data_IF_859694897435
#
_entry.id   IF_859694897435
#
_cell.length_a   1.000
_cell.length_b   1.000
_cell.length_c   1.000
_cell.angle_alpha   90.00
_cell.angle_beta   90.00
_cell.angle_gamma   90.00
#
_symmetry.space_group_name_H-M   'P 1'
#
loop_
_entity.id
_entity.type
_entity.pdbx_description
1 polymer ?
#
# COMPACT_ATOMS: atom_id res chain seq x y z
N UNK A 1 -10.33 -11.31 -2.90
CA UNK A 1 -8.75 -11.05 -4.27
C UNK A 1 -7.64 -12.18 -2.63
N UNK A 2 -7.11 -12.69 -4.27
CA UNK A 2 -6.12 -13.64 -3.62
C UNK A 2 -4.72 -13.15 -3.51
N UNK A 3 -3.44 -13.25 -3.15
CA UNK A 3 -1.99 -12.86 -3.23
C UNK A 3 -1.62 -14.70 -3.79
N UNK A 4 -2.40 -15.37 -4.07
CA UNK A 4 -1.49 -16.66 -4.64
C UNK A 4 -1.50 -16.56 -5.65
N UNK A 5 -0.26 -17.34 -6.43
CA UNK A 5 0.02 -16.67 -7.85
C UNK A 5 -1.07 -17.72 -8.95
N UNK A 6 -1.24 -18.81 -8.03
CA UNK A 6 -1.82 -20.09 -8.46
C UNK A 6 -3.69 -19.67 -8.80
N UNK A 7 -3.85 -19.47 -7.61
CA UNK A 7 -5.41 -18.84 -7.72
C UNK A 7 -5.71 -17.94 -8.64
N UNK A 8 -4.41 -16.97 -8.70
CA UNK A 8 -4.87 -15.76 -9.32
C UNK A 8 -4.79 -16.06 -11.42
N UNK A 9 -4.13 -17.07 -11.62
CA UNK A 9 -3.89 -17.85 -12.52
C UNK A 9 -5.25 -18.12 -13.22
N UNK A 10 -5.66 -18.59 -12.32
CA UNK A 10 -7.36 -19.63 -12.17
C UNK A 10 -8.60 -18.83 -12.43
N UNK A 11 -8.22 -17.69 -11.65
CA UNK A 11 -9.14 -16.65 -11.47
C UNK A 11 -8.73 -16.34 -12.89
N UNK A 12 -7.78 -15.71 -13.30
CA UNK A 12 -7.67 -15.11 -14.97
C UNK A 12 -8.21 -15.78 -16.15
N UNK A 13 -8.00 -17.31 -15.44
CA UNK A 13 -8.74 -18.02 -16.97
C UNK A 13 -9.97 -18.31 -16.74
N UNK A 14 -10.78 -18.20 -15.25
CA UNK A 14 -11.67 -17.93 -15.30
C UNK A 14 -12.51 -17.12 -16.21
N UNK A 15 -12.09 -15.71 -16.03
CA UNK A 15 -12.34 -14.50 -16.38
C UNK A 15 -12.08 -14.31 -18.23
N UNK A 16 -11.51 -15.44 -18.90
CA UNK A 16 -11.21 -15.49 -20.11
C UNK A 16 -12.30 -16.26 -20.59
N UNK A 17 -12.72 -17.19 -19.90
CA UNK A 17 -14.26 -18.00 -20.05
C UNK A 17 -15.10 -17.42 -20.41
N UNK A 18 -15.49 -16.37 -19.18
CA UNK A 18 -16.57 -15.55 -19.28
C UNK A 18 -17.05 -14.43 -20.40
N UNK A 19 -15.63 -14.42 -19.92
CA UNK A 19 -16.27 -12.89 -21.67
C UNK A 19 -16.07 -13.69 -23.03
N UNK A 20 -15.57 -14.63 -23.77
CA UNK A 20 -16.13 -15.91 -24.54
C UNK A 20 -17.53 -16.28 -24.53
N UNK A 21 -17.84 -16.72 -23.52
CA UNK A 21 -19.26 -16.95 -23.40
C UNK A 21 -20.29 -15.58 -23.54
N UNK A 22 -19.83 -14.62 -22.93
CA UNK A 22 -20.75 -13.36 -22.96
C UNK A 22 -20.67 -12.99 -24.57
N UNK A 23 -19.76 -12.92 -25.54
CA UNK A 23 -19.21 -12.48 -26.58
C UNK A 23 -20.49 -13.74 -27.18
N UNK A 24 -20.35 -14.99 -27.08
CA UNK A 24 -20.98 -15.90 -27.72
C UNK A 24 -22.51 -16.14 -27.61
N UNK A 25 -22.81 -15.77 -26.88
CA UNK A 25 -24.42 -15.02 -26.18
C UNK A 25 -24.65 -13.95 -27.11
N UNK A 26 -23.98 -13.39 -27.82
CA UNK A 26 -24.16 -11.58 -28.13
C UNK A 26 -24.43 -10.79 -27.46
N UNK A 27 -23.97 -11.47 -26.23
CA UNK A 27 -23.67 -10.10 -24.74
C UNK A 27 -21.96 -8.94 -24.99
N UNK A 28 -22.25 -8.07 -24.29
CA UNK A 28 -21.16 -7.27 -23.60
C UNK A 28 -20.17 -7.39 -22.64
N UNK A 29 -18.87 -7.21 -23.14
CA UNK A 29 -17.88 -8.07 -22.08
C UNK A 29 -17.69 -6.81 -20.61
N UNK A 30 -18.87 -5.83 -21.11
CA UNK A 30 -18.30 -4.41 -19.98
C UNK A 30 -19.91 -4.12 -19.30
N UNK A 31 -20.32 -4.60 -18.14
CA UNK A 31 -21.58 -3.79 -17.57
C UNK A 31 -21.30 -2.19 -17.10
N UNK A 32 -20.86 -2.15 -15.66
CA UNK A 32 -20.34 -0.63 -15.37
C UNK A 32 -19.17 -0.37 -15.26
N UNK A 33 -18.22 -1.41 -15.36
CA UNK A 33 -16.59 -0.71 -14.95
C UNK A 33 -16.18 -0.11 -16.09
N UNK A 34 -16.32 -0.16 -17.57
CA UNK A 34 -15.74 -0.23 -18.20
C UNK A 34 -14.86 -1.00 -19.24
N UNK A 35 -14.22 -0.73 -20.44
CA UNK A 35 -13.35 -1.14 -20.96
C UNK A 35 -11.74 -1.34 -20.35
N UNK A 36 -11.69 0.13 -20.75
CA UNK A 36 -10.34 0.55 -20.07
C UNK A 36 -9.07 -0.38 -20.78
N UNK A 37 -7.83 -0.34 -20.28
CA UNK A 37 -6.89 -1.52 -21.18
C UNK A 37 -7.09 -2.47 -20.64
N UNK A 38 -7.59 -3.19 -19.33
CA UNK A 38 -7.82 -4.37 -19.12
C UNK A 38 -8.53 -5.35 -20.19
N UNK A 39 -9.58 -4.78 -20.71
CA UNK A 39 -10.50 -5.56 -21.21
C UNK A 39 -10.18 -5.46 -23.08
N UNK A 40 -9.64 -4.98 -23.56
CA UNK A 40 -9.34 -4.18 -24.44
C UNK A 40 -8.81 -5.64 -25.67
N UNK A 41 -8.52 -6.63 -25.42
CA UNK A 41 -7.91 -7.80 -25.91
C UNK A 41 -8.94 -8.51 -26.24
N UNK A 42 -10.32 -8.82 -25.87
CA UNK A 42 -11.35 -9.08 -26.02
C UNK A 42 -12.41 -8.97 -26.82
N UNK A 43 -12.11 -7.31 -27.15
CA UNK A 43 -12.21 -6.56 -28.71
C UNK A 43 -11.94 -6.62 -30.10
N UNK A 44 -13.01 -6.45 -30.72
CA UNK A 44 -12.03 -6.55 -32.36
C UNK A 44 -11.80 -5.61 -32.49
N UNK A 45 -11.03 -5.20 -33.43
CA UNK A 45 -10.79 -4.00 -33.96
C UNK A 45 -11.77 -3.18 -34.48
N UNK A 46 -12.68 -3.72 -35.05
CA UNK A 46 -14.14 -3.30 -35.74
C UNK A 46 -14.84 -2.55 -34.23
N UNK A 47 -15.33 -3.17 -33.53
CA UNK A 47 -16.06 -3.02 -32.04
C UNK A 47 -15.46 -1.60 -31.47
N UNK A 48 -13.86 -1.58 -31.92
CA UNK A 48 -13.07 0.09 -31.34
C UNK A 48 -13.41 0.80 -32.34
N UNK A 49 -13.38 0.75 -33.83
CA UNK A 49 -13.45 1.65 -35.34
C UNK A 49 -14.08 3.19 -34.85
N UNK A 50 -15.38 2.79 -34.41
CA UNK A 50 -16.02 4.29 -33.99
C UNK A 50 -16.10 4.88 -33.03
N UNK A 51 -15.30 4.22 -31.57
CA UNK A 51 -14.52 4.80 -31.07
C UNK A 51 -13.31 6.13 -30.98
N UNK A 52 -12.58 4.99 -31.90
CA UNK A 52 -11.20 5.78 -32.15
C UNK A 52 -11.51 6.73 -33.04
N UNK A 53 -12.28 6.71 -34.03
CA UNK A 53 -13.02 7.57 -34.86
C UNK A 53 -13.32 8.99 -34.15
N UNK A 54 -14.21 8.78 -33.54
CA UNK A 54 -14.87 10.06 -32.14
C UNK A 54 -13.68 10.78 -31.80
N UNK A 55 -12.74 9.34 -31.36
CA UNK A 55 -11.94 10.07 -30.26
C UNK A 55 -10.68 11.26 -30.73
N UNK A 56 -10.13 10.39 -32.32
CA UNK A 56 -9.54 11.51 -33.27
C UNK A 56 -10.17 12.86 -33.37
N UNK A 57 -11.52 13.14 -33.82
CA UNK A 57 -12.15 14.13 -33.98
C UNK A 57 -12.33 14.99 -33.23
N UNK A 58 -12.49 14.45 -31.55
CA UNK A 58 -12.60 15.52 -30.51
C UNK A 58 -11.13 16.02 -29.78
N UNK A 59 -10.31 14.80 -30.02
CA UNK A 59 -8.84 14.94 -29.27
C UNK A 59 -7.88 14.86 -30.05
N UNK A 60 -7.79 15.17 -31.34
CA UNK A 60 -6.44 14.83 -32.59
C UNK A 60 -5.53 14.85 -31.45
N UNK A 61 -4.72 16.15 -30.52
CA UNK A 61 -3.49 15.74 -29.71
C UNK A 61 -3.46 14.41 -28.97
N UNK A 62 -4.43 13.84 -28.45
CA UNK A 62 -4.71 12.61 -27.43
C UNK A 62 -3.89 13.25 -26.08
N UNK A 63 -4.87 14.31 -25.40
CA UNK A 63 -4.53 14.96 -24.26
C UNK A 63 -5.38 14.11 -23.08
N UNK A 64 -6.60 13.59 -23.85
CA UNK A 64 -7.29 12.80 -22.56
C UNK A 64 -7.16 11.32 -22.59
N UNK A 65 -7.14 10.36 -21.52
CA UNK A 65 -7.34 9.40 -21.28
C UNK A 65 -6.06 8.68 -22.46
N UNK A 66 -4.68 9.17 -22.22
CA UNK A 66 -4.26 8.88 -23.92
C UNK A 66 -3.72 7.29 -23.27
N UNK A 67 -3.62 6.36 -24.42
CA UNK A 67 -3.28 4.98 -24.55
C UNK A 67 -4.21 4.18 -23.82
N UNK A 68 -5.55 4.92 -23.80
CA UNK A 68 -6.72 4.16 -23.23
C UNK A 68 -7.33 3.53 -24.30
N UNK A 69 -7.51 2.76 -24.70
CA UNK A 69 -8.83 2.23 -26.19
C UNK A 69 -8.19 2.22 -26.70
N UNK A 70 -6.91 2.29 -27.20
CA UNK A 70 -5.67 2.89 -28.27
C UNK A 70 -5.13 1.56 -29.01
N UNK A 71 -5.26 1.27 -30.28
CA UNK A 71 -4.33 0.15 -30.69
C UNK A 71 -3.38 0.49 -30.01
N UNK A 72 -2.07 -0.94 -29.66
CA UNK A 72 -0.75 -0.48 -28.91
C UNK A 72 -1.03 -0.06 -27.57
N UNK A 73 -2.05 0.00 -26.80
CA UNK A 73 -2.49 0.41 -25.38
C UNK A 73 -2.22 -1.38 -24.80
N UNK A 74 -1.19 -1.06 -23.75
CA UNK A 74 -1.17 -2.09 -22.84
C UNK A 74 -0.77 -2.01 -21.00
N UNK A 75 -0.99 -2.64 -20.75
CA UNK A 75 -1.29 -2.57 -19.13
C UNK A 75 0.49 -2.25 -18.04
N UNK A 76 1.59 -2.91 -19.09
CA UNK A 76 2.94 -2.18 -18.75
C UNK A 76 3.12 -0.53 -18.76
N UNK A 77 2.06 -0.11 -19.21
CA UNK A 77 2.41 1.67 -19.20
C UNK A 77 1.40 2.32 -18.53
N UNK A 78 0.64 1.20 -17.78
CA UNK A 78 -0.81 1.63 -16.86
C UNK A 78 -0.15 1.38 -15.41
N UNK A 79 -0.01 2.05 -14.35
CA UNK A 79 0.11 2.15 -12.97
C UNK A 79 -1.88 1.74 -13.11
N UNK A 80 -2.22 0.41 -12.88
CA UNK A 80 -3.35 0.00 -12.59
C UNK A 80 -2.99 -1.19 -11.43
N UNK A 81 -3.35 -1.03 -10.14
CA UNK A 81 -3.83 -2.29 -9.40
C UNK A 81 -4.47 -3.36 -10.08
N UNK A 82 -4.63 -3.77 -11.26
CA UNK A 82 -5.29 -4.60 -12.36
C UNK A 82 -4.68 -5.96 -11.91
N UNK A 83 -5.68 -6.77 -12.20
CA UNK A 83 -5.45 -8.05 -12.06
C UNK A 83 -4.17 -8.79 -12.92
N UNK A 84 -3.75 -8.11 -14.22
CA UNK A 84 -2.55 -9.21 -14.83
C UNK A 84 -1.48 -8.34 -14.65
N UNK A 85 -1.38 -7.52 -13.65
CA UNK A 85 -0.11 -7.22 -12.99
C UNK A 85 0.24 -7.97 -12.02
N UNK A 86 -0.70 -8.83 -11.37
CA UNK A 86 -1.46 -9.30 -10.08
C UNK A 86 -0.11 -10.83 -9.93
N UNK A 87 -0.40 -11.46 -11.48
CA UNK A 87 0.74 -12.46 -11.45
C UNK A 87 2.35 -12.34 -11.16
N UNK A 88 3.15 -11.50 -11.38
CA UNK A 88 4.41 -11.21 -11.22
C UNK A 88 4.11 -11.08 -9.58
N UNK A 89 3.41 -9.77 -8.98
CA UNK A 89 3.24 -9.32 -8.20
C UNK A 89 2.74 -9.87 -6.77
N UNK A 90 2.03 -11.01 -7.22
CA UNK A 90 2.03 -12.52 -6.24
C UNK A 90 3.15 -12.99 -5.46
N UNK A 91 3.83 -13.58 -7.17
CA UNK A 91 5.31 -13.70 -6.83
C UNK A 91 5.93 -12.92 -5.92
N UNK A 92 6.54 -12.10 -6.17
CA UNK A 92 7.18 -10.61 -5.08
C UNK A 92 6.47 -11.20 -3.71
N UNK A 93 4.90 -10.87 -3.78
CA UNK A 93 4.33 -10.58 -2.16
C UNK A 93 4.73 -12.40 -1.31
N UNK A 94 4.74 -13.15 -2.16
CA UNK A 94 4.81 -14.80 -1.68
C UNK A 94 6.12 -15.06 -0.79
N UNK A 95 7.19 -14.40 -1.63
CA UNK A 95 8.39 -14.34 -1.71
C UNK A 95 9.50 -13.57 -0.49
N UNK A 96 8.69 -12.34 -0.72
CA UNK A 96 9.57 -11.33 -0.07
C UNK A 96 8.91 -10.63 1.51
N UNK A 97 9.02 -9.84 2.25
CA UNK A 97 9.13 -9.40 4.03
C UNK A 97 8.16 -8.35 3.38
N UNK A 98 8.20 -7.61 2.29
CA UNK A 98 6.79 -7.00 1.97
C UNK A 98 5.73 -7.20 1.81
N UNK A 99 5.45 -9.09 1.57
CA UNK A 99 4.50 -9.33 0.98
C UNK A 99 4.37 -9.92 2.27
N UNK A 100 4.81 -10.42 3.63
CA UNK A 100 4.24 -10.63 4.70
C UNK A 100 3.87 -9.20 5.70
N UNK A 101 4.15 -8.27 5.51
CA UNK A 101 3.81 -7.31 5.91
C UNK A 101 2.21 -6.81 5.03
N UNK A 102 1.87 -6.69 4.07
CA UNK A 102 0.94 -7.16 3.01
C UNK A 102 0.01 -8.15 3.56
N UNK A 103 0.32 -9.29 3.54
CA UNK A 103 -0.33 -10.41 4.24
C UNK A 103 -0.72 -9.53 5.50
N UNK A 104 -0.43 -8.94 6.05
CA UNK A 104 -0.79 -8.72 7.74
C UNK A 104 -1.86 -7.72 7.74
N UNK A 105 -2.40 -7.00 6.79
CA UNK A 105 -3.15 -6.00 6.31
C UNK A 105 -4.30 -6.30 5.63
N UNK A 106 -4.26 -7.20 4.85
CA UNK A 106 -4.90 -7.69 3.75
C UNK A 106 -5.96 -7.60 3.89
N UNK A 107 -6.83 -8.13 5.35
CA UNK A 107 -8.02 -8.15 5.51
C UNK A 107 -8.96 -7.35 6.15
N UNK A 108 -8.01 -6.20 5.86
CA UNK A 108 -9.01 -5.09 6.76
C UNK A 108 -9.74 -4.23 6.42
N UNK A 109 -11.06 -4.10 6.64
CA UNK A 109 -12.48 -3.90 6.45
C UNK A 109 -12.56 -2.27 6.13
N UNK A 110 -11.48 -1.66 6.48
CA UNK A 110 -11.59 0.05 6.46
C UNK A 110 -12.77 0.64 7.45
N UNK A 111 -13.28 -0.78 8.23
CA UNK A 111 -14.40 0.41 8.93
C UNK A 111 -13.88 1.41 10.21
N UNK A 112 -12.91 1.65 10.81
CA UNK A 112 -12.10 2.42 11.42
C UNK A 112 -12.68 2.21 13.00
N UNK A 113 -12.78 1.13 13.25
CA UNK A 113 -13.16 0.85 15.14
C UNK A 113 -12.02 1.02 15.71
N UNK A 114 -10.96 0.94 14.95
CA UNK A 114 -9.80 0.94 15.68
C UNK A 114 -9.08 2.70 15.85
N UNK A 115 -9.60 3.45 15.14
CA UNK A 115 -9.50 4.55 15.75
C UNK A 115 -9.70 5.29 17.25
N UNK A 116 -10.47 4.97 17.83
CA UNK A 116 -10.82 6.10 18.83
C UNK A 116 -9.86 5.22 19.91
N UNK A 117 -9.94 4.20 19.65
CA UNK A 117 -8.69 3.23 20.82
C UNK A 117 -7.12 3.78 20.41
N UNK A 118 -6.84 4.39 19.44
CA UNK A 118 -5.22 5.03 19.27
C UNK A 118 -5.08 5.98 20.03
N UNK A 119 -3.74 5.73 20.59
CA UNK A 119 -2.43 6.78 21.48
C UNK A 119 -2.66 8.19 20.91
N UNK A 120 -1.80 7.59 19.40
CA UNK A 120 -1.29 8.61 18.33
C UNK A 120 -2.41 9.40 17.25
N UNK A 121 -3.82 8.82 17.46
CA UNK A 121 -4.81 9.84 16.59
C UNK A 121 -5.40 10.17 17.51
N UNK A 122 -5.14 11.55 17.09
CA UNK A 122 -5.56 13.43 17.41
C UNK A 122 -6.97 13.42 16.06
N UNK A 123 -8.05 13.24 16.43
CA UNK A 123 -8.94 13.52 15.21
C UNK A 123 -9.48 15.32 15.47
N UNK A 124 -9.14 15.72 14.37
CA UNK A 124 -9.26 17.31 13.86
C UNK A 124 -7.46 17.54 13.54
N UNK A 125 -6.34 17.15 14.19
CA UNK A 125 -5.00 17.21 14.14
C UNK A 125 -4.23 16.31 13.24
N UNK A 126 -4.65 14.78 13.21
CA UNK A 126 -3.76 14.17 12.24
C UNK A 126 -4.35 12.75 11.86
N UNK A 127 -5.32 13.04 10.85
CA UNK A 127 -6.34 12.19 10.57
C UNK A 127 -5.15 10.93 9.68
N UNK A 128 -4.13 10.90 9.26
CA UNK A 128 -3.33 9.71 8.54
C UNK A 128 -2.82 8.74 9.86
N UNK A 129 -2.48 9.46 11.02
CA UNK A 129 -1.94 8.69 11.94
C UNK A 129 -2.96 7.67 12.74
N UNK A 130 -4.27 7.45 12.50
CA UNK A 130 -5.12 6.32 12.88
C UNK A 130 -4.39 4.87 12.62
N UNK A 131 -4.97 4.00 13.12
CA UNK A 131 -4.82 2.56 12.70
C UNK A 131 -5.16 2.15 11.19
N UNK A 132 -6.29 2.56 11.25
CA UNK A 132 -7.17 2.20 9.53
C UNK A 132 -6.08 3.18 8.53
N UNK A 133 -5.54 3.88 8.95
CA UNK A 133 -5.18 5.05 7.45
C UNK A 133 -3.86 4.83 7.62
N UNK A 134 -2.99 4.58 8.35
CA UNK A 134 -1.88 3.58 8.67
C UNK A 134 -1.82 2.47 7.61
N UNK A 135 -2.83 1.31 8.06
CA UNK A 135 -3.05 0.25 7.31
C UNK A 135 -3.07 0.73 5.59
N UNK A 136 -3.83 1.85 5.40
CA UNK A 136 -4.36 2.16 4.15
C UNK A 136 -2.90 2.58 3.56
N UNK A 137 -2.17 3.49 4.53
CA UNK A 137 -0.86 4.10 3.67
C UNK A 137 0.13 2.96 3.41
N UNK A 138 0.04 1.71 3.93
CA UNK A 138 1.56 0.92 4.43
C UNK A 138 0.69 0.23 2.71
N UNK A 139 -0.66 -0.10 2.67
CA UNK A 139 -0.94 -0.63 1.46
C UNK A 139 -0.73 0.02 0.27
N UNK A 140 -0.62 1.34 0.09
CA UNK A 140 -0.46 1.98 -1.07
C UNK A 140 0.78 2.23 -1.13
N UNK A 141 2.05 2.23 -0.13
CA UNK A 141 3.00 2.25 0.03
C UNK A 141 3.78 0.71 -0.80
N UNK A 142 3.16 -0.28 -0.02
CA UNK A 142 3.04 -1.99 -0.97
C UNK A 142 3.07 -1.75 -2.31
N UNK A 143 2.13 -1.20 -2.86
CA UNK A 143 1.43 -1.08 -4.12
C UNK A 143 2.63 -0.43 -5.25
N UNK A 144 3.14 0.72 -4.68
CA UNK A 144 4.49 1.70 -4.93
C UNK A 144 5.50 1.03 -5.28
N UNK A 145 5.92 -0.04 -4.11
CA UNK A 145 6.74 -0.71 -3.87
C UNK A 145 7.20 -1.55 -5.60
N UNK A 146 6.06 -2.29 -5.23
CA UNK A 146 5.73 -3.48 -6.50
C UNK A 146 6.03 -3.15 -7.55
N UNK A 147 5.13 -1.66 -7.84
CA UNK A 147 5.02 -1.18 -9.01
C UNK A 147 5.84 -0.40 -9.50
N UNK A 148 7.22 -0.36 -8.88
CA UNK A 148 8.70 0.50 -9.10
C UNK A 148 10.07 -0.96 -9.55
N UNK A 149 9.34 -1.70 -8.81
CA UNK A 149 10.17 -3.45 -8.81
C UNK A 149 9.66 -3.48 -9.82
N UNK A 150 8.91 -3.98 -10.50
CA UNK A 150 8.24 -4.31 -12.17
C UNK A 150 8.77 -3.27 -13.08
N UNK A 151 8.98 -1.86 -12.64
CA UNK A 151 9.29 -1.28 -13.84
C UNK A 151 11.06 -1.25 -14.11
N UNK A 152 11.67 -1.68 -13.06
CA UNK A 152 12.82 -1.52 -13.25
C UNK A 152 13.40 -0.44 -12.47
N UNK A 153 12.68 0.77 -12.34
CA UNK A 153 13.01 2.33 -12.29
C UNK A 153 13.53 2.36 -11.11
N UNK A 154 13.46 1.66 -10.33
CA UNK A 154 13.94 1.45 -8.27
C UNK A 154 12.86 1.87 -7.85
N UNK A 155 13.63 1.56 -6.28
CA UNK A 155 12.41 2.20 -5.53
C UNK A 155 12.40 3.32 -4.97
N UNK A 156 11.47 4.73 -5.00
CA UNK A 156 12.19 5.77 -4.87
C UNK A 156 12.05 6.06 -3.41
N UNK A 157 13.75 6.96 -2.77
CA UNK A 157 13.77 7.51 -1.71
C UNK A 157 12.19 7.93 -0.70
N UNK A 158 11.61 8.61 -1.71
CA UNK A 158 10.23 9.22 -1.08
C UNK A 158 9.51 8.36 -0.24
N UNK A 159 9.30 6.99 -1.32
CA UNK A 159 8.53 5.99 -0.21
C UNK A 159 8.94 5.17 0.63
N UNK A 160 10.68 5.15 0.78
CA UNK A 160 10.93 4.80 2.00
C UNK A 160 10.66 5.76 3.36
N UNK A 161 10.65 6.97 2.85
CA UNK A 161 10.80 8.21 3.97
C UNK A 161 9.23 8.33 4.93
N UNK A 162 8.11 8.28 3.76
CA UNK A 162 6.88 7.78 3.67
C UNK A 162 6.56 6.86 4.78
N UNK A 163 7.01 5.31 4.68
CA UNK A 163 6.93 4.13 5.07
C UNK A 163 7.57 4.61 6.23
N UNK A 164 9.01 4.64 6.50
CA UNK A 164 9.16 5.60 8.45
C UNK A 164 8.55 6.22 8.73
N UNK A 165 7.91 7.41 8.24
CA UNK A 165 6.57 8.31 9.08
C UNK A 165 5.75 7.00 9.42
N UNK A 166 5.02 6.75 8.50
CA UNK A 166 3.88 5.64 8.93
C UNK A 166 4.03 4.29 9.81
N UNK A 167 5.31 4.06 10.29
CA UNK A 167 6.02 3.14 11.02
C UNK A 167 6.65 3.40 12.52
N UNK A 168 6.99 4.84 12.26
CA UNK A 168 7.30 5.67 13.60
C UNK A 168 6.38 6.02 14.79
N UNK A 169 5.59 6.48 13.76
CA UNK A 169 3.84 6.98 14.45
C UNK A 169 2.91 6.35 15.36
N UNK A 170 3.67 4.67 15.18
CA UNK A 170 2.76 3.38 15.83
C UNK A 170 3.51 3.44 17.70
N UNK A 171 2.50 3.61 18.59
CA UNK A 171 3.81 3.19 19.97
C UNK A 171 3.54 1.97 20.12
N UNK A 172 3.32 1.02 19.57
CA UNK A 172 3.35 -0.51 19.92
C UNK A 172 2.49 -0.41 21.14
N UNK A 173 1.31 0.12 21.50
CA UNK A 173 0.56 -0.18 22.06
C UNK A 173 -0.43 -1.40 22.37
N UNK A 174 -0.62 -1.89 21.02
CA UNK A 174 -1.56 -2.99 20.89
C UNK A 174 -3.31 -2.90 21.08
N UNK A 175 -3.72 -1.73 21.07
CA UNK A 175 -4.77 -1.06 21.58
C UNK A 175 -6.40 -1.03 20.63
N UNK A 176 -5.56 -1.48 19.08
CA UNK A 176 -6.03 -1.51 17.84
C UNK A 176 -6.63 -3.18 17.92
N UNK A 177 -6.38 -4.09 17.96
CA UNK A 177 -6.28 -5.29 17.96
C UNK A 177 -7.75 -5.67 18.43
N UNK A 178 -8.07 -5.14 19.46
CA UNK A 178 -9.06 -5.66 20.48
C UNK A 178 -11.01 -5.12 19.95
N UNK A 179 -10.43 -3.73 19.44
CA UNK A 179 -11.77 -3.71 18.42
C UNK A 179 -11.89 -4.42 16.86
N UNK A 180 -10.68 -4.78 16.82
CA UNK A 180 -10.56 -5.34 14.74
C UNK A 180 -11.31 -6.39 15.06
N UNK A 181 -11.94 -6.31 13.81
CA UNK A 181 -13.35 -7.80 13.53
C UNK A 181 -13.03 -8.93 12.82
N UNK A 182 -11.34 -8.61 12.48
CA UNK A 182 -10.60 -9.55 11.41
C UNK A 182 -8.89 -9.71 12.38
N UNK A 183 -9.10 -8.80 13.53
CA UNK A 183 -7.90 -9.72 14.42
C UNK A 183 -6.31 -8.83 13.54
N UNK A 184 -6.39 -7.73 13.40
CA UNK A 184 -5.70 -6.25 12.80
C UNK A 184 -4.52 -6.20 14.11
N UNK A 185 -3.58 -6.71 14.62
CA UNK A 185 -2.55 -5.83 15.23
C UNK A 185 -1.58 -4.69 15.03
N UNK A 186 -2.08 -3.58 14.51
CA UNK A 186 -1.17 -2.67 13.75
C UNK A 186 -0.07 -2.35 14.61
N UNK A 187 0.16 -2.60 15.80
CA UNK A 187 1.39 -2.85 16.55
C UNK A 187 2.66 -3.60 15.56
N UNK A 188 1.87 -5.16 15.20
CA UNK A 188 3.40 -6.13 14.71
C UNK A 188 3.36 -5.33 13.45
N UNK A 189 2.31 -5.25 12.62
CA UNK A 189 2.87 -4.32 11.32
C UNK A 189 3.92 -3.32 11.55
N UNK A 190 3.31 -2.46 12.64
CA UNK A 190 4.51 -1.40 12.48
C UNK A 190 5.93 -2.06 12.95
N UNK A 191 6.19 -3.14 13.89
CA UNK A 191 7.76 -3.79 13.96
C UNK A 191 8.17 -4.14 12.77
N UNK A 192 7.12 -5.33 11.71
CA UNK A 192 7.43 -5.96 10.59
C UNK A 192 8.34 -4.88 9.63
N UNK A 193 7.32 -3.86 9.61
CA UNK A 193 7.69 -1.90 8.90
C UNK A 193 9.17 -1.62 9.09
N UNK A 194 9.47 -1.78 10.64
CA UNK A 194 10.85 -1.47 10.99
C UNK A 194 11.72 -1.72 10.67
N UNK A 195 11.26 -3.43 10.72
CA UNK A 195 12.42 -4.20 10.90
C UNK A 195 12.98 -3.97 9.20
N UNK A 196 12.13 -4.18 8.52
CA UNK A 196 12.18 -4.59 7.01
C UNK A 196 13.18 -3.11 6.82
N UNK A 197 12.68 -1.72 6.96
CA UNK A 197 13.51 -0.80 6.78
C UNK A 197 14.96 -0.93 7.68
N UNK A 198 15.46 -1.30 8.27
CA UNK A 198 16.38 -1.70 8.92
C UNK A 198 17.62 -2.65 8.38
N UNK A 199 16.71 -3.95 7.66
CA UNK A 199 17.23 -4.42 7.05
C UNK A 199 17.62 -3.96 5.12
N UNK A 200 16.83 -2.96 5.07
CA UNK A 200 17.34 -2.80 3.51
C UNK A 200 17.96 -1.46 3.79
N UNK A 201 18.28 -0.77 5.49
CA UNK A 201 19.49 0.00 5.58
C UNK A 201 18.88 1.55 5.67
N UNK A 202 17.44 1.88 5.43
CA UNK A 202 16.81 3.08 4.68
C UNK A 202 15.92 3.23 6.13
N UNK A 203 16.10 2.56 7.71
CA UNK A 203 15.49 3.34 8.77
C UNK A 203 16.50 4.20 9.04
N UNK A 204 15.88 5.68 9.30
CA UNK A 204 16.12 6.81 9.92
C UNK A 204 16.35 6.57 11.53
N UNK A 205 17.72 7.34 11.48
CA UNK A 205 18.30 7.98 12.45
C UNK A 205 17.81 8.96 13.74
N UNK A 206 17.43 8.87 14.77
CA UNK A 206 16.71 9.95 14.98
C UNK A 206 17.47 9.92 16.37
N UNK A 207 17.89 11.02 16.85
CA UNK A 207 18.78 11.04 17.93
C UNK A 207 18.23 11.24 19.11
N UNK A 208 17.00 11.93 19.28
CA UNK A 208 16.01 11.88 20.43
C UNK A 208 15.62 10.22 20.74
N UNK A 209 15.70 9.51 19.78
CA UNK A 209 15.12 7.99 20.20
C UNK A 209 16.26 7.11 20.74
N UNK A 210 17.43 7.44 20.27
CA UNK A 210 18.68 7.05 20.58
C UNK A 210 18.99 7.34 22.37
N UNK A 211 19.16 9.20 22.56
CA UNK A 211 19.39 9.67 23.69
C UNK A 211 18.09 8.37 24.47
N UNK A 212 16.89 8.83 24.78
CA UNK A 212 16.01 7.70 25.18
C UNK A 212 16.21 6.16 25.31
N UNK A 213 16.73 5.69 24.32
CA UNK A 213 16.65 4.54 24.61
C UNK A 213 18.19 3.86 25.57
N UNK A 214 19.16 5.12 25.55
CA UNK A 214 20.19 4.88 25.91
C UNK A 214 19.96 4.67 27.29
N UNK A 215 18.86 5.99 27.55
CA UNK A 215 18.18 5.87 29.25
C UNK A 215 17.87 5.23 29.73
N UNK A 216 17.02 4.09 28.84
CA UNK A 216 16.47 3.26 29.24
C UNK A 216 16.73 2.00 29.48
N UNK A 217 17.98 1.90 28.83
CA UNK A 217 19.40 0.70 29.02
C UNK A 217 19.94 1.07 30.04
N UNK A 218 19.89 2.18 30.70
CA UNK A 218 21.14 2.38 32.14
C UNK A 218 20.06 1.41 33.39
N UNK A 219 21.18 0.78 34.07
CA UNK A 219 21.58 0.21 35.25
C UNK A 219 21.49 0.64 36.39
N UNK A 220 22.55 1.82 36.24
CA UNK A 220 23.12 1.94 37.41
C UNK A 220 21.89 3.38 37.66
N UNK A 221 21.96 2.79 39.29
CA UNK A 221 20.67 4.23 40.27
C UNK A 221 21.21 5.46 40.29
N UNK A 222 22.84 5.71 40.32
CA UNK A 222 23.12 7.10 40.55
C UNK A 222 22.99 7.50 38.98
N UNK A 223 23.30 7.05 38.53
CA UNK A 223 22.97 7.86 36.34
C UNK A 223 21.62 7.95 36.16
N UNK A 224 20.89 6.93 36.44
CA UNK A 224 19.66 7.48 36.05
C UNK A 224 18.75 8.67 37.22
N UNK A 225 19.33 8.38 38.24
CA UNK A 225 18.91 9.79 39.09
C UNK A 225 19.38 11.37 38.54
N UNK A 226 20.68 11.06 38.39
CA UNK A 226 21.45 11.89 37.53
C UNK A 226 20.60 12.50 36.15
N UNK A 227 20.58 11.92 35.21
CA UNK A 227 19.82 11.85 34.35
C UNK A 227 18.03 12.27 33.99
N UNK A 228 17.46 11.64 35.29
CA UNK A 228 16.09 12.25 35.22
C UNK A 228 15.78 14.03 35.94
N UNK A 229 16.96 14.16 37.22
CA UNK A 229 17.67 15.51 37.55
C UNK A 229 17.82 16.45 36.09
N UNK A 230 18.32 16.00 35.17
CA UNK A 230 18.62 17.02 34.10
C UNK A 230 17.46 17.36 32.96
N UNK A 231 17.12 16.05 32.74
CA UNK A 231 15.65 16.01 31.85
C UNK A 231 14.47 16.60 32.53
N UNK A 232 14.23 16.23 33.98
CA UNK A 232 12.73 16.82 34.46
C UNK A 232 13.19 18.22 34.85
N UNK A 233 14.23 18.58 35.76
CA UNK A 233 14.58 19.72 36.73
C UNK A 233 14.71 21.05 35.88
N UNK A 234 16.24 20.62 34.97
CA UNK A 234 16.83 21.33 33.83
C UNK A 234 15.83 21.35 32.30
N UNK A 235 14.70 20.61 32.07
CA UNK A 235 14.16 20.93 30.79
C UNK A 235 12.78 21.16 31.07
N UNK A 236 12.20 21.52 32.17
CA UNK A 236 11.53 21.97 32.84
C UNK A 236 11.62 23.44 32.85
N UNK A 237 12.92 23.92 33.42
CA UNK A 237 13.02 25.53 33.84
C UNK A 237 13.72 26.01 32.28
N UNK A 238 14.01 25.58 31.38
CA UNK A 238 14.33 26.04 29.86
C UNK A 238 13.00 25.99 29.10
N UNK A 239 11.98 25.67 29.31
CA UNK A 239 10.72 26.42 29.07
C UNK A 239 9.98 27.31 29.38
#
# INVERSE_FOLDING_TARGET
>A
NSDRYEMLQEANAAVDRIMALAKSLGGVISGEHGIGITKLDYLAPEELAPFVEYKQRIDPEGRFNKGKLLPGANLGNAYTPSFSLLGIESLILEQSEIGNIAASIKDCLRCGKCKPVCSTHVPRANLLYSPRNKILGTGLLVEAFLYEEQTRRGVSLAHFDEFNDIADHCTICHRCLKPCPVDIDYGDVSVAMRNFLREQGQKKFVPAKAAAMAFLTLKDPATIKLMRTGMIEWGYKAQ
#
